data_IF_016448503202
#
_entry.id   IF_016448503202
#
_cell.length_a   1.000
_cell.length_b   1.000
_cell.length_c   1.000
_cell.angle_alpha   90.00
_cell.angle_beta   90.00
_cell.angle_gamma   90.00
#
_symmetry.space_group_name_H-M   'P 1'
#
loop_
_entity.id
_entity.type
_entity.pdbx_description
1 polymer ?
#
# COMPACT_ATOMS: atom_id res chain seq x y z
N UNK A 1 6.50 -7.83 18.64
CA UNK A 1 5.16 -8.49 18.31
C UNK A 1 4.12 -9.03 19.80
N UNK A 2 3.28 -9.16 19.58
CA UNK A 2 2.61 -9.73 20.58
C UNK A 2 1.90 -10.97 20.72
N UNK A 3 2.19 -11.68 20.05
CA UNK A 3 2.01 -13.33 20.10
C UNK A 3 3.20 -13.85 20.07
N UNK A 4 2.96 -15.14 21.20
CA UNK A 4 4.33 -16.01 21.02
C UNK A 4 4.76 -17.28 20.70
N UNK A 5 5.52 -17.78 19.65
CA UNK A 5 5.44 -18.96 19.26
C UNK A 5 4.53 -20.26 19.17
N UNK A 6 3.77 -20.21 20.58
CA UNK A 6 2.78 -20.78 20.96
C UNK A 6 1.61 -20.46 19.94
N UNK A 7 1.62 -19.18 19.28
CA UNK A 7 0.07 -18.53 18.93
C UNK A 7 -0.64 -17.84 20.37
N UNK A 8 -0.09 -17.78 21.49
CA UNK A 8 -0.82 -16.88 22.60
C UNK A 8 -0.69 -15.43 22.58
N UNK A 9 -1.40 -15.28 22.61
CA UNK A 9 -1.78 -13.40 22.54
C UNK A 9 -1.78 -12.58 23.70
N UNK A 10 -0.43 -12.10 24.29
CA UNK A 10 -0.12 -11.87 25.45
C UNK A 10 -0.46 -10.24 25.24
N UNK A 11 -1.92 -9.68 26.49
CA UNK A 11 -1.75 -8.13 26.35
C UNK A 11 -1.64 -7.70 27.58
N UNK A 12 -1.13 -6.50 28.06
CA UNK A 12 -0.67 -5.80 29.05
C UNK A 12 -1.10 -4.71 29.55
N UNK A 13 -1.62 -4.02 30.39
CA UNK A 13 -1.72 -2.65 30.35
C UNK A 13 -1.36 -2.03 31.88
N UNK A 14 -0.31 -1.13 32.21
CA UNK A 14 0.08 -0.51 33.37
C UNK A 14 -0.18 0.79 33.06
N UNK A 15 -1.67 1.47 32.56
CA UNK A 15 -2.14 2.79 32.41
C UNK A 15 -2.30 3.73 33.68
N UNK A 16 -3.30 2.80 34.60
CA UNK A 16 -4.16 3.42 35.99
C UNK A 16 -3.37 2.83 37.19
N UNK A 17 -3.72 3.74 38.35
CA UNK A 17 -3.59 3.34 39.28
C UNK A 17 -3.93 2.08 39.97
N UNK A 18 -4.78 1.21 38.93
CA UNK A 18 -6.07 0.32 40.01
C UNK A 18 -5.73 -1.25 39.32
N UNK A 19 -5.69 -2.20 39.54
CA UNK A 19 -5.72 -3.61 38.36
C UNK A 19 -7.07 -2.98 38.01
N UNK A 20 -8.09 -3.01 38.79
CA UNK A 20 -9.38 -3.23 37.81
C UNK A 20 -9.30 -2.59 36.59
N UNK A 21 -9.24 -1.39 37.16
CA UNK A 21 -9.44 -0.22 35.64
C UNK A 21 -8.13 -0.72 34.27
N UNK A 22 -6.95 -1.30 34.88
CA UNK A 22 -6.11 -2.02 34.05
C UNK A 22 -6.90 -2.97 33.18
N UNK A 23 -7.31 -3.56 34.19
CA UNK A 23 -8.42 -4.97 33.71
C UNK A 23 -9.32 -4.94 32.42
N UNK A 24 -9.80 -4.07 32.69
CA UNK A 24 -10.94 -3.30 31.70
C UNK A 24 -10.29 -2.33 30.47
N UNK A 25 -9.11 -1.95 30.55
CA UNK A 25 -8.49 -1.71 29.67
C UNK A 25 -7.84 -2.92 28.59
N UNK A 26 -7.52 -3.50 29.29
CA UNK A 26 -6.81 -4.45 28.92
C UNK A 26 -8.09 -5.55 27.45
N UNK A 27 -9.30 -5.27 28.11
CA UNK A 27 -10.31 -5.64 27.89
C UNK A 27 -10.87 -4.98 26.36
N UNK A 28 -11.00 -3.87 26.83
CA UNK A 28 -11.24 -3.11 25.56
C UNK A 28 -10.67 -3.30 24.37
N UNK A 29 -8.88 -2.90 24.48
CA UNK A 29 -8.01 -3.41 23.56
C UNK A 29 -8.01 -4.54 22.94
N UNK A 30 -8.58 -5.91 23.46
CA UNK A 30 -8.67 -7.15 22.95
C UNK A 30 -9.81 -7.03 21.82
N UNK A 31 -10.87 -6.28 22.59
CA UNK A 31 -11.99 -6.08 21.80
C UNK A 31 -11.69 -5.01 20.50
N UNK A 32 -11.12 -4.20 20.53
CA UNK A 32 -10.76 -3.56 19.35
C UNK A 32 -9.77 -4.04 18.74
N UNK A 33 -9.13 -5.19 18.98
CA UNK A 33 -8.19 -5.69 18.29
C UNK A 33 -8.64 -6.89 17.36
N UNK A 34 -9.52 -7.44 18.10
CA UNK A 34 -10.55 -8.40 17.42
C UNK A 34 -11.65 -7.82 16.21
N UNK A 35 -11.97 -6.73 16.52
CA UNK A 35 -12.59 -5.86 15.41
C UNK A 35 -12.29 -5.49 14.30
N UNK A 36 -10.84 -5.11 14.24
CA UNK A 36 -9.94 -4.50 13.09
C UNK A 36 -9.31 -5.51 12.53
N UNK A 37 -9.13 -7.01 13.08
CA UNK A 37 -9.27 -7.97 12.71
C UNK A 37 -10.16 -9.23 11.56
N UNK A 38 -10.86 -8.55 11.98
CA UNK A 38 -12.51 -8.99 11.26
C UNK A 38 -12.64 -7.98 10.33
N UNK A 39 -12.36 -6.76 10.25
CA UNK A 39 -12.10 -6.15 8.74
C UNK A 39 -12.08 -6.64 7.79
N UNK A 40 -12.88 -7.01 6.95
CA UNK A 40 -12.18 -7.44 5.41
C UNK A 40 -11.51 -6.75 4.77
N UNK A 41 -10.20 -6.85 4.39
CA UNK A 41 -9.40 -5.54 3.66
C UNK A 41 -10.37 -5.74 2.32
N UNK A 42 -11.17 -4.52 1.74
CA UNK A 42 -10.96 -4.25 0.16
C UNK A 42 -10.14 -4.39 -0.28
N UNK A 43 -10.32 -5.84 -1.47
CA UNK A 43 -9.61 -5.66 -2.83
C UNK A 43 -9.04 -4.80 -3.60
N UNK A 44 -7.76 -4.42 -3.80
CA UNK A 44 -7.04 -3.40 -4.82
C UNK A 44 -7.14 -4.19 -5.64
N UNK A 45 -8.30 -2.95 -6.52
CA UNK A 45 -8.23 -2.88 -7.90
C UNK A 45 -7.09 -2.18 -8.66
N UNK A 46 -6.29 -3.17 -10.03
CA UNK A 46 -5.34 -2.56 -10.21
C UNK A 46 -5.72 -1.53 -10.84
N UNK A 47 -5.03 -0.39 -10.86
CA UNK A 47 -5.27 1.03 -11.71
C UNK A 47 -4.36 1.20 -13.21
N UNK A 48 -5.45 1.43 -14.30
CA UNK A 48 -4.55 1.49 -15.55
C UNK A 48 -3.95 2.69 -15.60
N UNK A 49 -3.04 2.86 -16.84
CA UNK A 49 -1.91 4.11 -16.59
C UNK A 49 -2.90 5.07 -17.30
N UNK A 50 -2.70 6.38 -16.88
CA UNK A 50 -3.18 7.34 -16.38
C UNK A 50 -3.05 8.58 -17.91
N UNK A 51 -4.25 8.93 -18.25
CA UNK A 51 -3.93 9.60 -19.57
C UNK A 51 -2.90 10.56 -20.03
N UNK A 52 -2.53 10.66 -19.05
CA UNK A 52 -1.18 11.96 -19.02
C UNK A 52 0.00 11.10 -19.41
N UNK A 53 -0.03 9.62 -19.16
CA UNK A 53 1.24 8.73 -19.31
C UNK A 53 1.26 8.26 -20.59
N UNK A 54 -0.04 7.87 -21.10
CA UNK A 54 -0.22 7.34 -22.68
C UNK A 54 0.20 8.70 -23.49
N UNK A 55 -0.53 9.83 -23.05
CA UNK A 55 0.67 11.05 -23.93
C UNK A 55 1.93 11.21 -24.15
N UNK A 56 2.45 11.03 -23.00
CA UNK A 56 3.95 11.17 -22.89
C UNK A 56 4.26 9.96 -23.37
N UNK A 57 4.12 9.07 -23.35
CA UNK A 57 4.64 7.62 -24.55
C UNK A 57 4.10 8.15 -25.30
N UNK A 58 3.11 8.55 -26.13
CA UNK A 58 2.84 8.89 -27.73
C UNK A 58 3.73 10.12 -28.40
N UNK A 59 3.66 11.16 -27.34
CA UNK A 59 5.00 12.51 -27.75
C UNK A 59 6.56 11.67 -27.61
N UNK A 60 6.64 10.48 -27.17
CA UNK A 60 8.16 10.07 -27.16
C UNK A 60 8.19 9.52 -27.96
N UNK A 61 7.20 8.42 -28.32
CA UNK A 61 7.28 7.71 -29.70
C UNK A 61 7.55 8.61 -31.04
N UNK A 62 6.68 9.31 -31.03
CA UNK A 62 7.23 10.37 -32.19
C UNK A 62 8.26 11.30 -32.49
N UNK A 63 8.67 12.10 -31.25
CA UNK A 63 9.52 12.34 -31.35
C UNK A 63 10.88 11.23 -31.86
N UNK A 64 10.54 10.33 -31.46
CA UNK A 64 12.15 9.05 -31.28
C UNK A 64 11.95 8.47 -33.01
N UNK A 65 10.66 8.80 -33.29
CA UNK A 65 10.37 8.12 -34.96
C UNK A 65 11.23 9.22 -36.15
N UNK A 66 10.95 10.33 -35.33
CA UNK A 66 11.12 11.69 -35.96
C UNK A 66 13.04 11.81 -35.95
N UNK A 67 13.64 11.57 -35.19
CA UNK A 67 14.93 11.97 -34.66
C UNK A 67 15.51 10.90 -35.21
N UNK A 68 14.79 9.29 -35.55
CA UNK A 68 15.58 7.93 -36.26
C UNK A 68 15.73 9.02 -38.16
N UNK A 69 14.44 9.55 -38.65
CA UNK A 69 14.54 9.88 -39.67
C UNK A 69 15.30 10.92 -40.11
N UNK A 70 15.74 11.59 -39.52
CA UNK A 70 16.85 13.11 -39.66
C UNK A 70 18.08 12.56 -39.34
N UNK A 71 18.31 11.07 -39.07
CA UNK A 71 19.59 10.60 -38.99
C UNK A 71 20.11 9.59 -40.44
N UNK A 72 18.76 9.80 -41.55
CA UNK A 72 18.71 9.11 -42.31
C UNK A 72 19.83 9.92 -43.06
N UNK A 73 21.20 9.71 -43.68
CA UNK A 73 22.08 10.29 -44.81
C UNK A 73 20.99 10.77 -45.95
N UNK A 74 21.40 12.01 -46.17
CA UNK A 74 21.36 13.08 -47.48
C UNK A 74 21.11 12.23 -48.59
N UNK A 75 22.10 11.37 -48.96
CA UNK A 75 22.88 11.02 -49.91
C UNK A 75 21.91 9.88 -50.37
N UNK A 76 20.82 9.47 -50.15
CA UNK A 76 19.49 8.61 -51.29
C UNK A 76 18.63 9.12 -51.67
N UNK A 77 18.74 10.02 -53.01
CA UNK A 77 18.25 10.28 -53.99
C UNK A 77 18.55 10.23 -54.95
#
# INVERSE_FOLDING_TARGET
NRITKSGELVLSSQRERTQRQNKQIVTSKFFELIEKALIPSKERIKTKPGRTAVLKRLEWKKKHAQKKLRRRDPEQY
#
